data_IF_320724021344
#
_entry.id   IF_320724021344
#
_cell.length_a   1.000
_cell.length_b   1.000
_cell.length_c   1.000
_cell.angle_alpha   90.00
_cell.angle_beta   90.00
_cell.angle_gamma   90.00
#
_symmetry.space_group_name_H-M   'P 1'
#
loop_
_entity.id
_entity.type
_entity.pdbx_description
1 polymer ?
#
# COMPACT_ATOMS: atom_id res chain seq x y z
N UNK A 1 27.80 -1.18 12.90
CA UNK A 1 25.91 -1.70 12.53
C UNK A 1 26.16 -3.05 13.47
N UNK A 2 25.16 -3.02 14.17
CA UNK A 2 24.64 -3.93 14.78
C UNK A 2 24.09 -5.16 13.88
N UNK A 3 24.53 -6.28 13.94
CA UNK A 3 24.51 -7.10 12.65
C UNK A 3 22.89 -8.10 13.34
N UNK A 4 21.78 -7.22 12.69
CA UNK A 4 20.75 -7.56 12.97
C UNK A 4 20.34 -8.46 11.80
N UNK A 5 19.98 -10.04 12.36
CA UNK A 5 19.65 -11.44 11.71
C UNK A 5 18.20 -10.56 10.93
N UNK A 6 18.05 -10.65 9.60
CA UNK A 6 16.47 -10.82 8.82
C UNK A 6 15.71 -11.96 9.36
N UNK A 7 14.18 -11.61 9.20
CA UNK A 7 13.49 -13.28 9.51
C UNK A 7 13.04 -13.30 10.78
N UNK A 8 13.54 -12.43 11.66
CA UNK A 8 12.73 -12.43 13.04
C UNK A 8 11.55 -12.56 12.94
N UNK A 9 10.44 -13.00 14.40
CA UNK A 9 9.14 -13.21 14.34
C UNK A 9 8.03 -11.85 14.37
N UNK A 10 9.29 -10.49 14.71
CA UNK A 10 8.56 -9.51 14.17
C UNK A 10 8.31 -8.93 13.22
N UNK A 11 8.97 -9.32 12.16
CA UNK A 11 9.12 -8.69 10.82
C UNK A 11 7.62 -9.85 10.19
N UNK A 12 7.31 -10.71 10.56
CA UNK A 12 5.92 -11.38 10.01
C UNK A 12 4.66 -10.69 11.18
N UNK A 13 5.30 -10.43 12.82
CA UNK A 13 3.79 -10.38 13.70
C UNK A 13 2.99 -8.80 13.06
N UNK A 14 4.08 -7.86 13.24
CA UNK A 14 3.58 -6.64 12.99
C UNK A 14 2.87 -6.39 11.44
N UNK A 15 3.34 -6.95 10.60
CA UNK A 15 2.37 -6.29 9.38
C UNK A 15 1.69 -7.47 9.05
N UNK A 16 1.14 -8.56 9.65
CA UNK A 16 0.08 -9.44 10.33
C UNK A 16 -0.69 -9.01 10.59
N UNK A 17 -0.33 -8.08 11.80
CA UNK A 17 -1.30 -7.54 12.85
C UNK A 17 -2.03 -6.39 12.33
N UNK A 18 -1.37 -5.59 11.41
CA UNK A 18 -1.44 -4.11 10.75
C UNK A 18 -2.38 -4.36 9.32
N UNK A 19 -2.46 -5.84 8.73
CA UNK A 19 -3.11 -6.12 7.54
C UNK A 19 -4.82 -6.56 8.59
N UNK A 20 -4.81 -7.28 9.86
CA UNK A 20 -5.84 -7.98 10.10
C UNK A 20 -6.50 -6.39 11.00
N UNK A 21 -5.97 -5.18 11.62
CA UNK A 21 -6.42 -4.23 11.72
C UNK A 21 -7.44 -3.55 10.72
N UNK A 22 -6.44 -3.25 9.96
CA UNK A 22 -6.81 -2.47 8.39
C UNK A 22 -8.18 -2.94 7.62
N UNK A 23 -7.69 -4.49 7.59
CA UNK A 23 -9.07 -4.89 6.75
C UNK A 23 -10.01 -5.23 7.57
N UNK A 24 -9.80 -5.46 8.97
CA UNK A 24 -11.28 -5.48 9.64
C UNK A 24 -11.55 -3.60 9.64
N UNK A 25 -11.10 -2.79 9.64
CA UNK A 25 -11.70 -1.38 9.41
C UNK A 25 -11.67 -0.93 8.29
N UNK A 26 -11.03 -1.54 6.78
CA UNK A 26 -11.66 -1.42 5.46
C UNK A 26 -13.32 -1.63 5.46
N UNK A 27 -13.42 -3.07 6.34
CA UNK A 27 -15.02 -3.12 5.80
C UNK A 27 -16.06 -2.86 7.02
N UNK A 28 -15.65 -2.44 8.18
CA UNK A 28 -16.52 -1.72 9.09
C UNK A 28 -16.65 0.08 8.83
N UNK A 29 -15.82 1.10 8.02
CA UNK A 29 -15.98 1.98 7.95
C UNK A 29 -17.01 2.96 7.73
N UNK A 30 -18.27 2.49 7.20
CA UNK A 30 -20.17 2.69 7.63
C UNK A 30 -20.15 2.87 8.78
N UNK A 31 -20.00 2.24 9.45
CA UNK A 31 -20.56 2.56 11.38
C UNK A 31 -19.47 3.77 11.72
N UNK A 32 -18.43 3.88 11.31
CA UNK A 32 -17.85 5.72 11.60
C UNK A 32 -18.46 6.85 10.52
N UNK A 33 -18.76 6.24 9.23
CA UNK A 33 -19.34 7.26 8.55
C UNK A 33 -21.16 7.75 9.33
N UNK A 34 -21.20 6.57 9.67
CA UNK A 34 -22.90 7.22 10.05
C UNK A 34 -22.34 7.60 11.86
N UNK A 35 -21.51 7.40 12.70
CA UNK A 35 -21.81 7.76 13.99
C UNK A 35 -20.78 9.21 13.97
N UNK A 36 -19.68 9.80 13.40
CA UNK A 36 -19.39 10.82 13.17
C UNK A 36 -19.56 12.28 11.59
N UNK A 37 -19.66 11.00 10.57
CA UNK A 37 -20.62 11.88 9.76
C UNK A 37 -21.50 11.85 8.88
N UNK A 38 -23.02 11.07 10.18
CA UNK A 38 -23.93 11.01 8.87
C UNK A 38 -24.45 11.59 8.37
N UNK A 39 -24.97 10.56 7.18
CA UNK A 39 -25.31 11.68 6.17
C UNK A 39 -27.17 12.48 6.22
N UNK A 40 -27.27 13.68 5.72
CA UNK A 40 -28.24 14.90 6.02
C UNK A 40 -29.21 14.25 5.34
N UNK A 41 -28.90 13.46 4.51
CA UNK A 41 -30.16 12.92 3.49
C UNK A 41 -30.78 11.72 4.46
N UNK A 42 -31.71 11.66 4.48
CA UNK A 42 -32.70 10.15 4.93
C UNK A 42 -32.49 8.97 3.94
N UNK A 43 -32.84 9.24 2.60
CA UNK A 43 -32.84 8.47 1.88
C UNK A 43 -31.19 7.93 1.83
N UNK A 44 -29.78 8.02 1.98
CA UNK A 44 -28.81 8.31 1.65
C UNK A 44 -27.97 7.05 3.26
N UNK A 45 -28.69 7.41 4.19
CA UNK A 45 -28.37 7.47 5.85
C UNK A 45 -29.20 6.09 5.97
N UNK A 46 -30.91 5.83 5.39
CA UNK A 46 -30.66 4.66 5.61
C UNK A 46 -30.28 3.62 4.47
N UNK A 47 -30.07 4.43 3.41
CA UNK A 47 -29.04 2.78 2.90
C UNK A 47 -27.75 2.33 3.42
N UNK A 48 -26.92 3.40 3.64
CA UNK A 48 -25.11 3.03 4.52
C UNK A 48 -25.67 2.07 5.65
N UNK A 49 -26.92 2.70 6.43
CA UNK A 49 -27.27 2.14 8.32
C UNK A 49 -27.76 0.43 7.50
N UNK A 50 -28.48 0.35 6.35
CA UNK A 50 -29.08 -0.98 6.22
C UNK A 50 -27.61 -1.60 5.47
N UNK A 51 -26.84 -1.52 4.47
CA UNK A 51 -26.04 -1.67 4.20
C UNK A 51 -24.93 -2.42 5.42
N UNK A 52 -24.44 -1.36 6.25
CA UNK A 52 -24.04 -1.68 7.41
C UNK A 52 -24.00 -2.94 8.42
N UNK A 53 -25.86 -3.01 8.53
CA UNK A 53 -26.58 -3.50 9.68
C UNK A 53 -26.47 -5.24 8.60
N UNK A 54 -26.52 -5.29 6.91
CA UNK A 54 -26.53 -6.75 6.61
C UNK A 54 -25.09 -7.13 6.63
N UNK A 55 -24.25 -6.13 6.75
CA UNK A 55 -22.63 -6.47 6.68
C UNK A 55 -21.83 -6.63 7.69
N UNK A 56 -22.65 -5.96 8.87
CA UNK A 56 -21.66 -6.43 10.36
C UNK A 56 -21.58 -7.84 10.76
N UNK A 57 -20.81 -8.02 11.07
CA UNK A 57 -19.83 -9.62 11.66
C UNK A 57 -20.19 -10.13 12.54
N UNK A 58 -20.54 -8.95 13.67
CA UNK A 58 -20.81 -9.06 14.92
C UNK A 58 -22.50 -8.28 15.54
N UNK A 59 -22.88 -9.12 14.78
CA UNK A 59 -24.53 -8.25 15.21
C UNK A 59 -25.06 -8.49 16.24
N UNK A 60 -24.89 -8.85 17.10
CA UNK A 60 -24.84 -9.24 18.79
C UNK A 60 -24.43 -8.02 19.62
N UNK A 61 -23.26 -7.44 18.88
CA UNK A 61 -22.92 -6.33 20.05
C UNK A 61 -23.33 -5.05 19.66
N UNK A 62 -23.82 -4.39 20.67
CA UNK A 62 -24.17 -3.02 20.57
C UNK A 62 -22.96 -1.77 20.13
N UNK A 63 -23.12 -0.92 19.63
CA UNK A 63 -22.35 0.44 19.14
C UNK A 63 -21.91 0.49 20.32
N UNK A 64 -21.26 1.06 20.22
CA UNK A 64 -20.49 2.39 21.97
C UNK A 64 -21.17 3.55 21.62
N UNK A 65 -21.50 4.09 23.13
CA UNK A 65 -22.27 5.38 23.11
C UNK A 65 -23.15 5.71 22.23
N UNK A 66 -24.41 4.41 21.92
CA UNK A 66 -25.45 4.67 21.16
C UNK A 66 -25.17 4.51 19.39
N UNK A 67 -24.09 4.80 19.20
CA UNK A 67 -23.89 4.65 17.51
C UNK A 67 -23.86 2.76 17.11
N UNK A 68 -23.57 3.38 15.95
CA UNK A 68 -23.23 2.11 15.63
C UNK A 68 -21.86 1.12 15.97
N UNK A 69 -20.44 2.23 15.93
CA UNK A 69 -19.40 1.25 15.33
C UNK A 69 -19.19 0.34 17.21
N UNK A 70 -18.96 -0.53 17.04
CA UNK A 70 -18.98 -1.24 18.67
C UNK A 70 -17.60 -1.28 19.03
N UNK A 71 -17.38 -1.81 20.11
CA UNK A 71 -15.71 -2.08 21.06
C UNK A 71 -14.70 -2.56 19.95
N UNK A 72 -14.71 -3.50 19.03
CA UNK A 72 -14.14 -4.16 18.55
C UNK A 72 -13.53 -2.85 17.32
N UNK A 73 -14.32 -2.29 16.54
CA UNK A 73 -14.02 -1.35 15.73
C UNK A 73 -13.17 -0.05 16.71
N UNK A 74 -13.74 0.41 17.88
CA UNK A 74 -12.62 1.28 18.09
C UNK A 74 -11.45 0.89 18.83
N UNK A 75 -11.24 -0.42 19.07
CA UNK A 75 -10.19 -1.19 19.58
C UNK A 75 -9.42 -1.76 18.15
N UNK A 76 -10.09 -1.86 17.14
CA UNK A 76 -8.84 -2.04 15.81
C UNK A 76 -8.60 -0.96 15.11
N UNK A 77 -9.46 0.70 15.33
CA UNK A 77 -9.28 1.89 15.42
C UNK A 77 -7.80 2.60 16.06
N UNK A 78 -7.71 2.04 17.05
CA UNK A 78 -6.82 2.58 18.08
C UNK A 78 -5.62 2.21 18.24
N UNK A 79 -5.44 0.47 17.81
CA UNK A 79 -4.49 -0.78 17.43
C UNK A 79 -3.56 -0.22 16.17
N UNK A 80 -4.50 0.23 15.43
CA UNK A 80 -3.64 0.50 13.82
C UNK A 80 -2.69 1.54 13.59
N UNK A 81 -3.12 2.68 14.50
CA UNK A 81 -1.78 3.48 14.65
C UNK A 81 -0.61 2.49 15.32
N UNK A 82 -0.74 2.13 16.61
CA UNK A 82 0.41 1.29 17.57
C UNK A 82 0.99 0.06 16.45
N UNK A 83 0.45 -0.57 16.06
CA UNK A 83 0.85 -1.55 15.09
C UNK A 83 1.93 -0.62 14.16
N UNK A 84 1.00 0.13 13.58
CA UNK A 84 1.92 0.58 12.01
C UNK A 84 3.14 1.85 12.90
N UNK A 85 3.00 2.08 14.20
CA UNK A 85 4.60 2.41 14.55
C UNK A 85 5.38 1.43 14.88
N UNK A 86 5.11 0.87 15.63
CA UNK A 86 5.72 -0.77 16.56
C UNK A 86 6.13 -1.18 15.31
N UNK A 87 5.59 -1.60 14.02
CA UNK A 87 5.87 -2.14 12.96
C UNK A 87 7.07 -1.55 12.27
N UNK A 88 6.93 -0.42 11.79
CA UNK A 88 7.68 0.80 11.24
C UNK A 88 9.22 1.01 12.09
N UNK A 89 9.24 0.72 13.74
CA UNK A 89 10.59 0.75 14.24
C UNK A 89 11.36 -0.80 14.39
N UNK A 90 10.19 -1.65 14.04
CA UNK A 90 10.87 -2.97 14.20
C UNK A 90 11.48 -3.53 12.81
N UNK A 91 11.82 -2.66 11.97
CA UNK A 91 12.14 -3.15 10.21
C UNK A 91 13.87 -3.27 10.59
N UNK A 92 13.91 -4.59 10.04
CA UNK A 92 15.33 -4.63 9.48
C UNK A 92 15.24 -4.86 8.17
N UNK A 93 16.38 -3.88 7.38
CA UNK A 93 16.57 -4.18 5.71
C UNK A 93 17.07 -4.62 5.27
N UNK A 94 17.03 -5.42 4.52
CA UNK A 94 17.03 -6.87 3.74
C UNK A 94 18.58 -6.44 2.50
N UNK A 95 19.15 -7.47 2.74
CA UNK A 95 20.46 -7.30 1.83
C UNK A 95 20.46 -6.68 0.64
N UNK A 96 19.06 -6.91 0.05
CA UNK A 96 18.73 -6.77 -1.41
C UNK A 96 18.03 -5.53 -1.56
N UNK A 97 17.45 -4.83 -0.66
CA UNK A 97 17.08 -2.94 -0.75
C UNK A 97 18.06 -2.49 -0.55
N UNK A 98 17.34 -1.39 -0.87
CA UNK A 98 18.00 0.37 -1.15
C UNK A 98 19.00 0.15 0.33
N UNK A 99 20.45 0.32 0.13
CA UNK A 99 21.58 0.66 1.03
C UNK A 99 21.32 2.00 1.60
N UNK A 100 20.86 2.87 1.20
CA UNK A 100 20.70 4.08 1.59
C UNK A 100 19.78 4.49 2.05
N UNK A 101 18.96 3.96 2.81
CA UNK A 101 17.64 4.25 3.64
C UNK A 101 18.27 5.08 4.82
N UNK A 102 17.06 5.92 4.80
CA UNK A 102 16.78 7.16 5.51
C UNK A 102 15.73 6.58 6.56
N UNK A 103 15.52 7.11 8.16
CA UNK A 103 14.46 7.09 8.82
C UNK A 103 13.38 7.43 8.37
N UNK A 104 12.88 8.08 7.51
CA UNK A 104 11.35 8.64 6.99
C UNK A 104 10.85 7.72 6.11
N UNK A 105 11.86 6.47 5.17
CA UNK A 105 11.80 5.84 4.51
C UNK A 105 11.50 4.12 4.91
N UNK A 106 11.09 4.11 6.73
CA UNK A 106 10.77 3.35 7.53
C UNK A 106 9.11 2.62 7.44
N UNK A 107 8.41 3.77 6.85
CA UNK A 107 7.11 3.36 7.06
C UNK A 107 6.66 2.90 5.29
N UNK A 108 7.75 3.45 4.35
CA UNK A 108 7.27 2.68 2.73
C UNK A 108 7.82 1.51 3.24
N UNK A 109 8.76 1.20 3.71
CA UNK A 109 9.46 -0.26 4.02
C UNK A 109 8.59 -1.40 4.67
N UNK A 110 7.73 -0.70 5.69
CA UNK A 110 6.56 -1.20 6.25
C UNK A 110 5.57 -1.94 5.53
N UNK A 111 5.48 -0.62 4.64
CA UNK A 111 4.17 -0.93 3.70
C UNK A 111 4.76 -2.01 2.77
N UNK A 112 5.84 -1.94 2.58
CA UNK A 112 6.70 -2.74 1.29
C UNK A 112 6.29 -4.44 2.53
N UNK A 113 6.50 -4.87 3.81
CA UNK A 113 6.28 -5.88 4.57
C UNK A 113 4.96 -6.75 4.79
N UNK A 114 4.03 -5.29 4.80
CA UNK A 114 2.61 -5.45 4.77
C UNK A 114 1.75 -6.21 3.42
N UNK A 115 2.46 -5.75 2.52
CA UNK A 115 2.43 -6.32 0.87
C UNK A 115 2.84 -7.46 0.90
N UNK A 116 4.13 -8.12 1.37
CA UNK A 116 4.19 -9.67 0.99
C UNK A 116 3.83 -10.41 1.79
N UNK A 117 2.43 -9.84 3.12
CA UNK A 117 1.57 -10.71 3.56
C UNK A 117 0.60 -10.95 3.15
N UNK A 118 0.01 -9.42 2.23
CA UNK A 118 -0.85 -9.40 1.03
C UNK A 118 -0.74 -10.70 0.06
N UNK A 119 0.44 -10.83 -0.72
CA UNK A 119 0.45 -11.71 -1.91
C UNK A 119 0.73 -13.08 -1.54
N UNK A 120 0.97 -13.36 0.29
CA UNK A 120 0.71 -15.09 0.66
C UNK A 120 -0.73 -15.45 0.51
N UNK A 121 -1.67 -13.73 1.29
CA UNK A 121 -2.95 -14.33 1.52
C UNK A 121 -3.57 -14.46 0.16
N UNK A 122 -3.27 -13.63 -0.63
CA UNK A 122 -4.25 -13.31 -2.03
C UNK A 122 -3.47 -15.10 -3.11
N UNK A 123 -2.43 -15.18 -2.54
CA UNK A 123 -2.63 -16.89 -3.20
C UNK A 123 -2.80 -17.97 -2.30
N UNK A 124 -3.18 -17.74 -1.35
CA UNK A 124 -3.54 -19.32 0.25
C UNK A 124 -5.30 -19.09 -0.26
N UNK A 125 -5.73 -17.57 -0.82
CA UNK A 125 -7.09 -17.30 -1.20
C UNK A 125 -7.67 -18.22 -2.57
N UNK A 126 -6.64 -18.30 -3.81
CA UNK A 126 -6.26 -18.76 -4.92
C UNK A 126 -6.24 -20.15 -5.24
N UNK A 127 -5.24 -20.93 -3.89
CA UNK A 127 -5.35 -22.04 -4.08
C UNK A 127 -6.51 -22.76 -3.07
N UNK A 128 -7.28 -22.58 -2.32
CA UNK A 128 -8.72 -22.69 -1.79
C UNK A 128 -9.82 -22.33 -2.90
N UNK A 129 -9.60 -21.45 -3.76
CA UNK A 129 -10.85 -21.87 -4.40
C UNK A 129 -10.09 -22.56 -5.80
N UNK A 130 -9.02 -23.01 -6.29
CA UNK A 130 -8.91 -23.55 -6.98
C UNK A 130 -9.12 -25.71 -6.06
N UNK A 131 -8.83 -25.73 -5.18
CA UNK A 131 -9.69 -26.93 -4.28
C UNK A 131 -10.56 -26.79 -4.22
N UNK A 132 -11.46 -25.76 -4.07
CA UNK A 132 -13.13 -25.85 -4.12
C UNK A 132 -13.53 -26.33 -5.06
N UNK A 133 -13.04 -25.37 -6.43
CA UNK A 133 -13.52 -25.96 -7.37
C UNK A 133 -13.38 -27.52 -8.35
N UNK A 134 -12.12 -27.46 -7.82
CA UNK A 134 -11.66 -29.04 -8.85
C UNK A 134 -11.43 -30.27 -8.16
N UNK A 135 -12.01 -30.04 -6.54
CA UNK A 135 -11.69 -31.24 -5.81
C UNK A 135 -13.22 -31.56 -4.93
N UNK A 136 -13.78 -30.30 -4.81
CA UNK A 136 -14.95 -30.07 -4.14
C UNK A 136 -16.41 -29.91 -5.31
N UNK A 137 -16.02 -29.26 -5.77
CA UNK A 137 -17.09 -29.13 -7.21
C UNK A 137 -17.68 -28.14 -6.36
N UNK A 138 -17.44 -26.93 -5.47
CA UNK A 138 -18.54 -25.98 -4.68
C UNK A 138 -18.03 -24.52 -5.39
N UNK A 139 -17.77 -23.88 -6.16
CA UNK A 139 -17.05 -23.00 -6.60
C UNK A 139 -17.67 -21.85 -5.64
N UNK A 140 -16.35 -21.01 -5.20
CA UNK A 140 -16.99 -19.87 -4.32
C UNK A 140 -17.27 -18.82 -4.58
N UNK A 141 -17.77 -17.60 -4.04
CA UNK A 141 -18.82 -16.65 -4.92
C UNK A 141 -17.56 -15.18 -4.72
N UNK A 142 -16.80 -15.29 -4.23
CA UNK A 142 -16.46 -14.47 -3.07
C UNK A 142 -14.90 -14.10 -3.45
N UNK A 143 -14.32 -15.77 -3.59
CA UNK A 143 -12.40 -15.46 -3.86
C UNK A 143 -12.56 -14.78 -4.68
N UNK A 144 -12.79 -14.55 -5.78
CA UNK A 144 -12.61 -13.99 -7.50
C UNK A 144 -11.92 -12.76 -6.97
N UNK A 145 -13.21 -12.33 -6.31
CA UNK A 145 -13.55 -10.94 -5.94
C UNK A 145 -12.47 -10.30 -5.01
N UNK A 146 -12.59 -10.84 -3.72
CA UNK A 146 -11.45 -11.07 -3.10
C UNK A 146 -10.28 -10.98 -3.27
N UNK A 147 -9.74 -11.58 -4.33
CA UNK A 147 -8.04 -11.84 -4.53
C UNK A 147 -7.88 -10.13 -5.47
N UNK A 148 -9.24 -10.15 -6.32
CA UNK A 148 -9.03 -9.04 -7.02
C UNK A 148 -9.02 -7.89 -6.22
N UNK A 149 -9.46 -7.37 -5.00
CA UNK A 149 -9.40 -6.52 -4.24
C UNK A 149 -8.30 -6.50 -3.32
N UNK A 150 -7.78 -7.69 -3.05
CA UNK A 150 -6.20 -7.79 -2.45
C UNK A 150 -5.44 -7.40 -3.36
N UNK A 151 -5.38 -7.92 -4.99
CA UNK A 151 -4.29 -7.37 -5.72
C UNK A 151 -4.18 -6.02 -5.70
N UNK A 152 -5.50 -5.21 -6.06
CA UNK A 152 -5.67 -4.16 -6.04
C UNK A 152 -4.69 -2.69 -4.38
N UNK A 153 -5.29 -3.90 -3.89
CA UNK A 153 -3.87 -3.25 -2.63
C UNK A 153 -2.95 -3.39 -3.04
N UNK A 154 -2.27 -4.55 -3.19
CA UNK A 154 -0.63 -4.88 -3.35
C UNK A 154 -0.58 -3.96 -4.31
N UNK A 155 -0.94 -3.96 -5.96
CA UNK A 155 -0.52 -2.63 -6.81
C UNK A 155 -0.10 -1.51 -6.40
N UNK A 156 -0.92 -0.80 -5.58
CA UNK A 156 -0.83 0.37 -5.19
C UNK A 156 0.14 0.91 -4.15
N UNK A 157 0.42 -0.76 -2.81
CA UNK A 157 1.13 -0.15 -1.78
C UNK A 157 2.75 -0.42 -2.55
N UNK A 158 2.90 -1.45 -3.61
CA UNK A 158 4.28 -1.82 -4.48
C UNK A 158 4.48 -0.51 -4.95
N UNK A 159 3.73 0.04 -5.52
CA UNK A 159 4.25 1.36 -5.83
C UNK A 159 4.92 2.63 -5.02
N UNK A 160 4.73 2.50 -3.99
CA UNK A 160 4.93 3.28 -2.93
C UNK A 160 6.30 3.02 -2.59
N UNK A 161 6.38 1.21 -2.47
CA UNK A 161 7.77 0.65 -1.79
C UNK A 161 8.84 0.60 -3.08
N UNK A 162 8.49 0.13 -4.45
CA UNK A 162 9.10 0.55 -5.91
C UNK A 162 9.56 2.13 -5.59
N UNK A 163 8.74 2.68 -5.53
CA UNK A 163 9.61 4.31 -5.66
C UNK A 163 10.93 4.70 -4.14
N UNK A 164 10.50 3.92 -3.43
CA UNK A 164 11.30 3.96 -1.89
C UNK A 164 12.84 3.41 -2.32
N UNK A 165 12.63 2.16 -3.14
CA UNK A 165 13.67 1.57 -3.58
C UNK A 165 14.35 2.12 -4.66
N UNK A 166 13.96 2.81 -5.42
CA UNK A 166 14.44 3.87 -6.41
C UNK A 166 14.56 2.64 -7.86
N UNK A 167 13.31 1.82 -7.54
CA UNK A 167 13.12 0.28 -8.68
C UNK A 167 11.90 1.21 -9.61
N UNK A 168 11.65 2.27 -9.76
CA UNK A 168 10.62 2.96 -10.83
C UNK A 168 11.63 3.26 -12.09
N UNK A 169 10.74 2.81 -13.28
CA UNK A 169 11.66 2.64 -14.20
C UNK A 169 11.98 4.24 -14.85
N UNK A 170 13.29 4.15 -15.02
CA UNK A 170 14.29 5.41 -15.30
C UNK A 170 15.36 5.46 -16.67
N UNK A 171 15.20 6.08 -17.40
CA UNK A 171 16.08 6.23 -18.58
C UNK A 171 16.87 6.92 -18.29
N UNK A 172 18.09 6.25 -17.80
CA UNK A 172 19.44 6.57 -17.56
C UNK A 172 20.61 7.00 -18.35
N UNK A 173 20.01 6.55 -19.86
CA UNK A 173 21.57 6.70 -21.20
C UNK A 173 21.74 8.38 -20.86
N UNK A 174 20.02 9.10 -20.87
CA UNK A 174 20.47 10.42 -21.32
C UNK A 174 21.40 11.25 -19.94
N UNK A 175 20.72 10.86 -18.86
CA UNK A 175 20.87 10.80 -17.84
C UNK A 175 22.12 10.98 -17.28
N UNK A 176 22.78 10.04 -17.66
CA UNK A 176 24.63 9.84 -17.24
C UNK A 176 25.35 10.09 -18.39
N UNK A 177 24.97 10.94 -19.01
CA UNK A 177 25.74 11.69 -20.50
C UNK A 177 25.90 13.19 -20.01
N UNK A 178 24.25 13.63 -19.20
CA UNK A 178 24.76 14.85 -18.83
C UNK A 178 25.64 15.75 -17.95
N UNK A 179 26.00 16.53 -17.40
CA UNK A 179 27.19 17.29 -16.83
C UNK A 179 26.01 17.40 -15.41
N UNK A 180 26.50 16.94 -13.54
CA UNK A 180 26.20 16.87 -12.37
C UNK A 180 24.78 18.47 -12.39
N UNK A 181 25.45 19.37 -12.69
CA UNK A 181 24.26 20.64 -12.91
C UNK A 181 23.00 20.51 -13.48
N UNK A 182 23.49 19.91 -14.86
CA UNK A 182 21.76 19.75 -15.61
C UNK A 182 20.76 18.19 -15.22
N UNK A 183 21.58 17.26 -14.52
CA UNK A 183 21.37 16.21 -13.90
C UNK A 183 20.37 16.26 -12.64
N UNK A 184 20.63 17.67 -11.84
CA UNK A 184 19.76 17.74 -10.61
C UNK A 184 18.70 18.71 -11.24
N UNK A 185 19.37 19.41 -12.10
CA UNK A 185 17.46 19.99 -12.92
C UNK A 185 16.77 19.15 -13.85
N UNK A 186 17.13 18.22 -13.97
CA UNK A 186 16.39 16.87 -14.70
C UNK A 186 15.74 15.67 -13.14
N UNK A 187 16.48 15.70 -12.27
CA UNK A 187 15.79 15.45 -10.79
C UNK A 187 14.47 16.33 -10.12
N UNK A 188 15.21 17.63 -10.03
CA UNK A 188 13.97 18.30 -9.47
C UNK A 188 12.73 18.71 -10.28
N UNK A 189 12.63 18.67 -12.05
CA UNK A 189 11.88 18.83 -12.68
C UNK A 189 11.19 17.73 -12.53
N UNK A 190 11.54 16.44 -12.73
CA UNK A 190 10.70 15.24 -12.43
C UNK A 190 10.02 14.87 -11.36
N UNK A 191 10.63 15.32 -9.93
CA UNK A 191 9.85 15.13 -8.86
C UNK A 191 8.98 16.51 -9.25
N UNK A 192 9.06 17.52 -9.14
CA UNK A 192 7.67 19.03 -9.66
C UNK A 192 6.86 18.11 -10.33
N UNK A 193 7.01 17.84 -11.49
CA UNK A 193 6.04 17.11 -12.39
C UNK A 193 5.19 16.06 -11.45
N UNK A 194 5.96 14.92 -11.00
CA UNK A 194 5.22 14.06 -9.78
C UNK A 194 4.30 14.55 -9.46
N UNK A 195 4.56 15.65 -8.27
CA UNK A 195 4.00 16.62 -7.24
C UNK A 195 2.48 17.28 -8.14
N UNK A 196 3.16 17.56 -9.14
CA UNK A 196 1.77 18.45 -9.83
C UNK A 196 0.59 17.53 -10.26
N UNK A 197 1.07 16.36 -10.67
CA UNK A 197 0.43 15.30 -11.38
C UNK A 197 -0.53 14.91 -10.17
N UNK A 198 0.31 14.75 -8.98
CA UNK A 198 -0.60 14.05 -7.64
C UNK A 198 -1.38 14.86 -7.28
N UNK A 199 -1.13 16.06 -7.17
CA UNK A 199 -2.02 17.18 -7.00
C UNK A 199 -3.27 17.60 -7.63
N UNK A 200 -2.84 17.38 -8.94
CA UNK A 200 -4.20 17.08 -10.02
C UNK A 200 -5.15 16.60 -10.10
N UNK A 201 -4.31 15.36 -9.99
CA UNK A 201 -4.99 14.05 -9.94
C UNK A 201 -6.09 13.98 -8.23
N UNK A 202 -5.47 14.53 -7.00
CA UNK A 202 -6.24 14.58 -5.97
C UNK A 202 -7.43 16.02 -5.91
N UNK A 203 -7.17 16.80 -6.77
CA UNK A 203 -7.99 17.96 -6.49
C UNK A 203 -9.20 17.74 -7.61
N UNK A 204 -8.84 16.95 -8.76
CA UNK A 204 -9.77 16.51 -9.43
C UNK A 204 -11.02 15.34 -9.09
N UNK A 205 -10.61 14.46 -8.81
CA UNK A 205 -11.00 13.47 -8.46
C UNK A 205 -11.68 13.20 -6.90
N UNK A 206 -11.39 14.29 -6.28
CA UNK A 206 -11.73 14.48 -4.96
C UNK A 206 -13.23 14.32 -4.42
N UNK A 207 -13.98 14.87 -5.38
CA UNK A 207 -15.76 15.10 -5.14
C UNK A 207 -16.33 13.63 -5.46
N UNK A 208 -15.56 13.30 -6.53
CA UNK A 208 -15.91 11.66 -7.25
C UNK A 208 -15.39 10.62 -6.28
N UNK A 209 -14.35 10.68 -5.66
CA UNK A 209 -13.83 9.71 -4.80
C UNK A 209 -14.19 9.72 -3.15
N UNK A 210 -14.22 10.81 -2.70
CA UNK A 210 -14.54 11.07 -1.11
C UNK A 210 -16.32 11.02 -1.19
N UNK A 211 -16.72 11.91 -2.00
CA UNK A 211 -18.11 12.06 -1.53
C UNK A 211 -18.75 10.72 -2.45
N UNK A 212 -18.66 10.39 -3.69
CA UNK A 212 -19.54 9.83 -4.65
C UNK A 212 -19.06 8.33 -3.80
N UNK A 213 -17.99 7.98 -3.67
CA UNK A 213 -17.64 6.31 -3.49
C UNK A 213 -17.44 5.76 -2.10
N UNK A 214 -16.89 6.57 -1.22
CA UNK A 214 -16.53 6.93 -0.03
C UNK A 214 -17.67 7.25 0.81
N UNK A 215 -18.10 8.12 0.90
CA UNK A 215 -19.25 8.99 1.78
C UNK A 215 -20.41 7.84 1.52
N UNK A 216 -20.60 7.56 0.16
CA UNK A 216 -22.17 6.78 0.13
C UNK A 216 -21.85 5.23 0.61
N UNK A 217 -20.84 5.06 0.78
CA UNK A 217 -20.24 3.14 0.91
C UNK A 217 -20.53 2.57 -0.42
N UNK A 218 -19.85 2.79 -1.47
CA UNK A 218 -20.44 2.20 -2.61
C UNK A 218 -19.85 1.04 -2.80
N UNK A 219 -20.62 0.10 -3.59
CA UNK A 219 -20.44 -1.77 -3.54
C UNK A 219 -19.79 -2.46 -4.83
N UNK A 220 -19.57 -3.15 -4.73
CA UNK A 220 -19.14 -3.77 -6.23
C UNK A 220 -20.51 -4.07 -7.03
N UNK A 221 -20.97 -4.68 -6.69
CA UNK A 221 -22.50 -4.72 -7.15
C UNK A 221 -22.91 -6.13 -7.50
N UNK A 222 -21.99 -7.32 -6.94
CA UNK A 222 -22.09 -8.65 -7.05
C UNK A 222 -22.66 -9.19 -6.41
N UNK A 223 -22.29 -10.36 -6.11
CA UNK A 223 -22.86 -11.56 -5.38
C UNK A 223 -22.03 -11.81 -4.37
N UNK A 224 -20.97 -11.39 -3.91
CA UNK A 224 -19.89 -11.21 -2.83
C UNK A 224 -20.04 -9.74 -2.18
N UNK A 225 -19.68 -9.01 -3.20
CA UNK A 225 -20.20 -7.39 -3.29
C UNK A 225 -19.11 -6.82 -2.48
N UNK A 226 -18.06 -6.64 -2.18
CA UNK A 226 -17.28 -6.09 -1.53
C UNK A 226 -17.18 -4.53 -2.03
N UNK A 227 -16.76 -3.71 -1.05
CA UNK A 227 -16.98 -2.55 -1.27
C UNK A 227 -15.40 -1.89 -1.76
N UNK A 228 -15.22 -2.63 -3.20
CA UNK A 228 -13.75 -1.99 -3.83
C UNK A 228 -14.06 -1.14 -4.39
N UNK A 229 -14.70 -0.25 -4.52
CA UNK A 229 -14.68 1.04 -5.22
C UNK A 229 -14.77 2.55 -4.29
N UNK A 230 -15.29 2.30 -2.78
CA UNK A 230 -15.58 2.93 -1.65
C UNK A 230 -13.76 3.00 -1.18
N UNK A 231 -13.55 1.78 -1.27
CA UNK A 231 -11.67 1.59 -0.81
C UNK A 231 -10.66 1.62 -1.53
N UNK A 232 -10.71 1.22 -2.99
CA UNK A 232 -9.40 1.07 -3.54
C UNK A 232 -9.61 2.97 -4.11
N UNK A 233 -10.40 3.57 -4.36
CA UNK A 233 -9.80 4.57 -4.80
C UNK A 233 -9.44 5.57 -4.10
N UNK A 234 -10.39 6.09 -2.79
CA UNK A 234 -9.44 6.92 -1.98
C UNK A 234 -8.52 6.40 -1.30
N UNK A 235 -7.62 5.28 -1.61
CA UNK A 235 -6.51 4.67 -1.56
C UNK A 235 -5.79 4.65 -2.44
N UNK A 236 -6.08 5.25 -4.01
CA UNK A 236 -5.46 5.67 -4.66
C UNK A 236 -4.68 6.98 -4.20
N UNK A 237 -5.17 7.72 -4.37
CA UNK A 237 -5.11 9.36 -3.52
C UNK A 237 -4.04 9.81 -2.68
N UNK A 238 -4.67 8.48 -1.22
CA UNK A 238 -3.75 8.45 -0.59
C UNK A 238 -2.25 7.88 -0.98
N UNK A 239 -2.37 7.03 -1.65
CA UNK A 239 -0.73 6.57 -1.54
C UNK A 239 -0.28 7.19 -3.36
N UNK A 240 -1.01 7.97 -3.98
CA UNK A 240 -0.09 8.99 -5.10
C UNK A 240 0.58 10.34 -4.01
N UNK A 241 -0.21 11.05 -2.86
CA UNK A 241 0.24 11.16 -1.59
C UNK A 241 1.80 11.36 -1.12
N UNK A 242 1.33 9.59 -1.10
CA UNK A 242 2.82 9.33 -0.42
C UNK A 242 3.82 9.26 -1.29
N UNK A 243 3.54 8.68 -2.91
CA UNK A 243 4.88 8.71 -3.57
C UNK A 243 5.19 9.93 -4.03
N UNK A 244 4.51 11.04 -3.88
CA UNK A 244 4.63 12.22 -4.36
C UNK A 244 5.44 12.61 -2.79
N UNK A 245 5.27 12.76 -1.80
CA UNK A 245 5.78 13.05 -0.61
C UNK A 245 7.17 12.20 -1.03
N UNK A 246 7.25 10.95 -1.27
CA UNK A 246 8.68 9.99 -1.15
C UNK A 246 9.14 10.62 -1.88
N UNK A 247 8.62 10.66 -3.37
CA UNK A 247 9.58 11.18 -4.14
C UNK A 247 10.52 13.09 -3.81
N UNK A 248 9.81 13.49 -3.26
CA UNK A 248 10.60 14.82 -2.51
C UNK A 248 11.76 14.87 -1.84
N UNK A 249 11.44 13.54 -0.49
CA UNK A 249 12.37 12.92 0.30
C UNK A 249 13.17 12.48 -0.41
N UNK A 250 13.26 11.48 -1.29
CA UNK A 250 14.58 11.21 -2.09
C UNK A 250 15.22 12.43 -3.10
N UNK A 251 14.49 12.90 -3.47
CA UNK A 251 15.17 14.04 -4.28
C UNK A 251 16.28 15.11 -3.13
N UNK A 252 15.84 15.28 -1.68
CA UNK A 252 16.41 15.80 -1.12
C UNK A 252 17.68 14.63 -0.34
N UNK A 253 17.67 13.33 -0.18
CA UNK A 253 18.27 12.43 0.18
C UNK A 253 19.16 12.52 -0.63
N UNK A 254 19.07 12.81 -2.49
CA UNK A 254 20.33 11.94 -2.95
C UNK A 254 20.77 13.29 -3.29
N UNK A 255 20.16 14.35 -3.05
CA UNK A 255 20.64 16.38 -3.09
C UNK A 255 22.67 16.19 -3.37
N UNK A 256 22.97 15.89 -2.32
CA UNK A 256 24.67 15.66 -1.99
C UNK A 256 25.10 14.15 -2.52
N UNK A 257 24.63 13.56 -2.74
CA UNK A 257 25.43 12.23 -3.31
C UNK A 257 25.58 12.14 -4.53
N UNK A 258 27.39 11.79 -4.14
CA UNK A 258 28.47 11.50 -5.16
C UNK A 258 27.61 10.47 -6.79
N UNK A 259 27.81 11.08 -7.47
CA UNK A 259 27.04 10.12 -8.29
C UNK A 259 28.53 8.96 -8.18
N UNK A 260 28.07 7.36 -7.78
CA UNK A 260 28.64 6.14 -8.37
C UNK A 260 29.43 6.46 -9.79
N UNK A 261 30.57 6.51 -9.82
CA UNK A 261 31.24 6.35 -11.28
C UNK A 261 31.72 5.47 -11.66
N UNK A 262 30.22 4.60 -12.50
CA UNK A 262 31.33 3.18 -12.36
C UNK A 262 32.66 2.74 -12.99
N UNK A 263 33.43 3.17 -12.12
CA UNK A 263 34.82 2.82 -12.98
C UNK A 263 34.79 1.10 -13.20
N UNK A 264 35.29 0.96 -14.71
CA UNK A 264 34.60 -0.13 -14.58
C UNK A 264 35.85 -1.31 -14.27
N UNK A 265 36.37 -1.90 -13.66
CA UNK A 265 37.34 -2.37 -13.20
C UNK A 265 37.74 -3.58 -14.04
N UNK A 266 38.45 -3.24 -14.34
CA UNK A 266 39.63 -4.45 -15.57
C UNK A 266 40.01 -5.75 -14.61
N UNK A 267 39.55 -6.12 -13.91
CA UNK A 267 39.39 -7.29 -13.30
C UNK A 267 37.64 -8.22 -13.34
N UNK A 268 37.07 -7.41 -13.25
CA UNK A 268 35.66 -7.16 -13.20
C UNK A 268 34.89 -7.75 -14.67
N UNK A 269 35.79 -6.70 -15.66
CA UNK A 269 35.79 -7.32 -16.89
C UNK A 269 36.66 -8.62 -17.90
N UNK A 270 37.82 -8.78 -16.90
CA UNK A 270 38.32 -9.98 -17.10
C UNK A 270 37.63 -11.25 -16.96
N UNK A 271 36.84 -10.82 -15.51
CA UNK A 271 36.21 -12.05 -14.79
C UNK A 271 34.96 -12.39 -15.85
N UNK A 272 34.44 -11.48 -16.48
CA UNK A 272 33.10 -11.66 -17.32
C UNK A 272 34.09 -12.30 -18.45
N UNK A 273 34.64 -11.77 -18.90
CA UNK A 273 35.23 -12.75 -20.42
C UNK A 273 35.46 -14.07 -20.27
N UNK A 274 36.66 -14.29 -18.90
CA UNK A 274 36.61 -16.00 -18.92
C UNK A 274 35.25 -16.74 -18.35
N UNK A 275 34.01 -15.95 -18.11
CA UNK A 275 33.01 -16.79 -17.98
C UNK A 275 32.12 -17.14 -19.01
N UNK A 276 32.28 -16.23 -20.24
CA UNK A 276 32.03 -16.18 -21.38
C UNK A 276 32.92 -17.11 -22.38
N UNK A 277 33.99 -17.22 -22.10
CA UNK A 277 35.37 -18.04 -22.86
C UNK A 277 36.24 -17.22 -23.78
N UNK A 278 35.88 -16.08 -23.38
CA UNK A 278 36.74 -14.62 -24.21
C UNK A 278 37.55 -14.79 -23.92
N UNK A 279 38.97 -15.05 -24.35
CA UNK A 279 40.45 -14.72 -23.74
C UNK A 279 40.78 -13.19 -23.97
#
# INVERSE_FOLDING_TARGET
MTDKQTGGPAEWIWPFAFLVCAGWLCWHIPAFILDWFPPENESLFMQVSELHTRKEVLQEMPGLFGGFANIVDYAALALLPVVTVLGSRSIVVAPMEFEHWRQWDRFALFIGRVTMIMIITMTMVMLYEVFMRYVVEAPTKWANELTLWIAGFIFLCSGLYAMQQRSHIRITILYDVVPRPLRKVCDVLSTLLIVIFAAGVVFGSYTQVFINKLYRWEMFGTAFDPPIPATIQPMILIIMCLIALQAVANLIADWNVEPEVFVVDEDEINAIKRSVGVE
#
